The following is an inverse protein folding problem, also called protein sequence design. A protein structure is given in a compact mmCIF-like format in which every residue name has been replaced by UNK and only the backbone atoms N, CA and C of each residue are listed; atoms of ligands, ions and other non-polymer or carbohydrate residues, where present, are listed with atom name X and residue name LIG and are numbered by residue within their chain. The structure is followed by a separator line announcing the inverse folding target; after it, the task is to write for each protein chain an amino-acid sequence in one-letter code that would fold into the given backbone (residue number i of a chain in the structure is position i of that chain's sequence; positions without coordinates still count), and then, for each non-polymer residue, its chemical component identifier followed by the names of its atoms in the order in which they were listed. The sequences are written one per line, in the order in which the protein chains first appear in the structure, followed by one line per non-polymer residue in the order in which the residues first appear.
data_IF_724743332819
#
_entry.id   IF_724743332819
#
_cell.length_a   1.000
_cell.length_b   1.000
_cell.length_c   1.000
_cell.angle_alpha   90.00
_cell.angle_beta   90.00
_cell.angle_gamma   90.00
#
_symmetry.space_group_name_H-M   'P 1'
#
loop_
_entity.id
_entity.type
_entity.pdbx_description
1 polymer ?
#
# COMPACT_ATOMS: atom_id res chain seq x y z
N UNK A 1 12.22 21.97 12.00
CA UNK A 1 12.57 22.08 10.89
C UNK A 1 11.01 22.73 10.43
N UNK A 2 10.94 23.20 9.03
CA UNK A 2 10.08 23.44 7.85
C UNK A 2 9.50 22.30 6.99
N UNK A 3 8.83 21.45 7.02
CA UNK A 3 8.66 20.19 6.09
C UNK A 3 7.83 20.26 5.72
N UNK A 4 7.68 20.26 4.21
CA UNK A 4 6.34 20.30 2.92
C UNK A 4 6.11 18.63 2.70
N UNK A 5 5.13 18.34 2.65
CA UNK A 5 4.41 16.88 1.99
C UNK A 5 3.36 17.19 1.12
N UNK A 6 3.66 16.73 -0.17
CA UNK A 6 2.64 16.75 -1.21
C UNK A 6 2.03 15.46 -1.63
N UNK A 7 1.15 15.55 -1.57
CA UNK A 7 0.14 14.65 -1.97
C UNK A 7 -1.09 14.99 -2.83
N UNK A 8 -0.87 15.10 -3.62
CA UNK A 8 -2.05 15.61 -4.91
C UNK A 8 -3.08 14.54 -6.05
N UNK A 9 -1.94 13.97 -6.09
CA UNK A 9 -2.05 12.88 -6.75
C UNK A 9 -2.92 11.47 -6.91
N UNK A 10 -3.53 10.91 -5.50
CA UNK A 10 -3.58 9.53 -5.14
C UNK A 10 -4.47 9.92 -3.64
N UNK A 11 -5.71 9.80 -4.02
CA UNK A 11 -6.69 9.90 -3.10
C UNK A 11 -6.85 8.46 -1.93
N UNK A 12 -6.42 7.34 -2.36
CA UNK A 12 -6.63 6.60 -1.49
C UNK A 12 -4.78 6.45 -0.74
N UNK A 13 -4.08 7.83 -0.62
CA UNK A 13 -2.63 7.75 -0.49
C UNK A 13 -2.70 8.29 1.38
N UNK A 14 -3.79 8.24 2.38
CA UNK A 14 -4.53 9.07 3.48
C UNK A 14 -3.29 7.80 4.76
N UNK A 15 -2.71 6.88 4.39
CA UNK A 15 -2.02 6.27 4.95
C UNK A 15 -0.78 6.35 5.24
N UNK A 16 -0.22 7.19 4.25
CA UNK A 16 1.06 7.35 4.10
C UNK A 16 1.37 8.79 4.31
N UNK A 17 0.35 9.99 3.66
CA UNK A 17 0.56 10.94 4.30
C UNK A 17 0.52 11.37 5.48
N UNK A 18 -0.36 10.92 6.41
CA UNK A 18 -0.29 10.39 7.69
C UNK A 18 0.44 10.04 8.34
N UNK A 19 1.54 8.66 8.06
CA UNK A 19 2.58 8.49 8.82
C UNK A 19 3.43 9.23 8.36
N UNK A 20 3.79 10.31 7.58
CA UNK A 20 4.72 11.02 7.73
C UNK A 20 4.82 12.15 8.40
N UNK A 21 3.11 12.66 8.39
CA UNK A 21 2.94 14.04 9.71
C UNK A 21 3.30 13.90 10.60
N UNK A 22 2.40 12.59 10.95
CA UNK A 22 2.44 12.45 12.58
C UNK A 22 4.24 12.16 13.15
N UNK A 23 5.14 11.12 12.06
CA UNK A 23 6.21 10.92 12.49
C UNK A 23 7.29 12.46 12.49
N UNK A 24 7.09 13.46 11.61
CA UNK A 24 7.49 14.76 11.96
C UNK A 24 6.91 15.61 12.60
N UNK A 25 5.58 15.28 13.14
CA UNK A 25 5.03 16.43 14.17
C UNK A 25 5.40 15.69 15.36
N UNK A 26 5.97 14.59 15.38
CA UNK A 26 6.05 14.01 16.89
C UNK A 26 7.40 14.66 18.05
N UNK A 27 8.06 15.16 16.83
CA UNK A 27 8.79 16.68 17.55
C UNK A 27 8.52 18.19 17.19
N UNK A 28 7.78 18.53 18.27
CA UNK A 28 7.04 19.67 18.50
C UNK A 28 7.86 21.17 17.90
N UNK A 29 9.41 21.09 17.30
CA UNK A 29 10.03 22.32 16.82
C UNK A 29 9.73 21.88 15.21
N UNK A 30 8.83 20.89 14.80
CA UNK A 30 8.56 20.64 13.46
C UNK A 30 7.68 21.57 13.17
N UNK A 31 7.53 22.30 11.95
CA UNK A 31 6.38 22.62 11.45
C UNK A 31 6.35 21.42 10.02
N UNK A 32 4.86 20.90 10.04
CA UNK A 32 4.71 20.56 8.95
C UNK A 32 3.09 21.70 8.01
N UNK A 33 3.54 21.25 6.45
CA UNK A 33 2.43 21.75 5.79
C UNK A 33 2.42 20.72 5.08
N UNK A 34 1.45 20.54 4.30
CA UNK A 34 0.68 19.15 3.74
C UNK A 34 -0.06 19.78 2.65
N UNK A 35 0.10 19.45 1.30
CA UNK A 35 -0.42 19.64 0.23
C UNK A 35 -1.10 18.40 0.00
N UNK A 36 -2.92 18.50 -0.14
CA UNK A 36 -3.55 17.61 -0.44
C UNK A 36 -4.17 17.68 -1.25
N UNK A 37 -5.40 16.39 -0.99
CA UNK A 37 -6.59 16.39 -2.05
C UNK A 37 -7.57 16.39 -0.67
N UNK A 38 -8.86 16.88 -1.30
CA UNK A 38 -10.10 17.11 -0.66
C UNK A 38 -10.34 16.24 0.66
N UNK A 39 -10.25 14.90 -0.13
CA UNK A 39 -10.62 13.32 0.29
C UNK A 39 -9.73 13.33 1.49
N UNK A 40 -8.42 13.39 1.11
CA UNK A 40 -7.24 13.24 2.20
C UNK A 40 -7.39 14.10 3.58
N UNK A 41 -7.63 15.54 3.29
CA UNK A 41 -7.86 16.39 3.93
C UNK A 41 -9.01 16.19 5.23
N UNK A 42 -10.39 15.57 4.72
CA UNK A 42 -11.28 14.99 5.62
C UNK A 42 -11.09 14.01 6.47
N UNK A 43 -10.18 12.71 5.80
CA UNK A 43 -9.48 11.66 6.73
C UNK A 43 -8.54 12.54 7.36
N UNK A 44 -7.75 13.21 7.57
CA UNK A 44 -7.24 13.71 8.11
C UNK A 44 -7.61 14.55 9.57
N UNK A 45 -8.56 15.08 9.36
CA UNK A 45 -8.78 15.99 10.28
C UNK A 45 -10.31 14.93 10.86
N UNK A 46 -10.86 14.18 10.67
CA UNK A 46 -11.38 13.20 11.30
C UNK A 46 -10.60 12.21 12.24
N UNK A 47 -8.90 11.93 12.18
CA UNK A 47 -8.54 11.23 12.93
C UNK A 47 -7.59 12.04 14.03
N UNK A 48 -7.94 13.47 14.10
CA UNK A 48 -7.09 14.66 14.65
C UNK A 48 -6.00 14.87 14.40
N UNK A 49 -6.03 16.20 13.52
CA UNK A 49 -4.67 17.13 13.28
C UNK A 49 -3.87 17.66 14.26
N UNK A 50 -2.36 16.84 14.88
CA UNK A 50 -1.62 17.77 15.78
C UNK A 50 -1.27 19.21 15.37
N UNK A 51 -0.72 19.76 16.35
CA UNK A 51 -0.97 20.98 16.35
C UNK A 51 -0.04 21.75 15.30
N UNK A 52 0.99 21.27 15.08
CA UNK A 52 2.37 21.90 14.49
C UNK A 52 1.98 21.53 12.95
N UNK A 53 1.01 21.07 12.81
CA UNK A 53 0.75 20.89 11.39
C UNK A 53 -0.84 21.46 10.27
N UNK A 54 -0.19 22.17 9.29
CA UNK A 54 -1.28 23.00 8.58
C UNK A 54 -1.67 22.21 7.20
N UNK A 55 -2.85 22.57 6.96
CA UNK A 55 -3.19 21.59 5.63
C UNK A 55 -3.46 22.85 4.67
N UNK A 56 -3.40 22.61 3.66
CA UNK A 56 -3.51 23.06 2.29
C UNK A 56 -3.92 21.99 1.20
N UNK A 57 -4.92 22.31 0.52
CA UNK A 57 -5.96 21.47 -0.11
C UNK A 57 -6.05 22.08 -1.80
N UNK A 58 -5.53 21.36 -2.15
CA UNK A 58 -6.03 21.50 -4.28
C UNK A 58 -7.54 21.50 -4.29
N UNK A 59 -7.57 22.92 -4.60
CA UNK A 59 -8.96 23.07 -4.75
C UNK A 59 -9.38 22.59 -6.49
N UNK A 60 -11.16 22.00 -6.22
CA UNK A 60 -11.28 21.44 -7.88
C UNK A 60 -11.35 22.63 -9.18
N UNK A 61 -10.97 23.84 -8.82
CA UNK A 61 -10.77 24.87 -9.38
C UNK A 61 -9.10 25.38 -9.88
N UNK A 62 -9.07 25.01 -8.29
CA UNK A 62 -7.02 25.70 -8.88
C UNK A 62 -6.41 24.34 -9.49
N UNK A 63 -5.38 24.60 -10.57
CA UNK A 63 -4.55 23.57 -11.16
C UNK A 63 -3.74 23.51 -10.09
N UNK A 64 -2.55 22.29 -10.47
CA UNK A 64 -1.81 21.86 -9.54
C UNK A 64 -0.40 22.98 -9.95
N UNK A 65 -0.45 23.32 -11.23
CA UNK A 65 0.46 24.29 -11.42
C UNK A 65 0.85 25.76 -10.51
N UNK A 66 -0.48 26.07 -10.32
CA UNK A 66 -0.93 27.48 -9.29
C UNK A 66 -0.50 26.74 -7.80
N UNK A 67 -0.94 25.35 -7.60
CA UNK A 67 -0.20 25.37 -5.89
C UNK A 67 1.32 25.06 -6.35
N UNK A 68 1.81 24.59 -6.75
CA UNK A 68 3.01 24.49 -6.76
C UNK A 68 3.83 25.86 -7.19
N UNK A 69 3.41 26.53 -7.65
CA UNK A 69 3.87 28.26 -7.60
C UNK A 69 3.69 28.77 -6.00
N UNK A 70 2.85 28.33 -5.47
CA UNK A 70 2.79 28.46 -3.95
C UNK A 70 3.35 28.10 -2.86
N UNK A 71 3.79 26.47 -3.73
CA UNK A 71 4.70 26.26 -2.68
C UNK A 71 6.28 26.54 -2.63
N UNK A 72 6.83 26.82 -4.28
CA UNK A 72 7.65 27.78 -4.56
C UNK A 72 8.04 29.05 -3.67
N UNK A 73 7.14 29.67 -3.11
CA UNK A 73 7.31 31.16 -2.39
C UNK A 73 7.82 30.69 -1.17
N UNK A 74 7.91 29.64 -0.65
CA UNK A 74 7.50 28.72 0.81
C UNK A 74 9.70 28.90 0.99
N UNK A 75 10.10 28.80 1.64
CA UNK A 75 11.86 28.28 1.39
C UNK A 75 11.69 26.93 2.72
N UNK A 76 11.21 25.59 2.42
CA UNK A 76 11.44 24.22 3.28
C UNK A 76 12.64 24.12 3.76
N UNK A 77 12.89 23.47 4.54
CA UNK A 77 14.23 22.61 5.15
C UNK A 77 14.15 21.44 4.26
N UNK A 78 12.88 20.94 4.00
CA UNK A 78 12.56 19.36 3.18
C UNK A 78 11.29 19.42 2.51
N UNK A 79 11.26 18.75 1.33
CA UNK A 79 9.89 18.56 0.62
C UNK A 79 10.14 16.92 0.75
N UNK A 80 8.74 16.49 0.47
CA UNK A 80 7.91 14.76 0.29
C UNK A 80 7.46 15.25 -0.95
N UNK A 81 7.61 14.87 -2.27
CA UNK A 81 6.41 14.06 -3.03
C UNK A 81 6.22 12.84 -3.19
N UNK A 82 4.92 12.65 -2.41
CA UNK A 82 4.67 11.55 -2.42
C UNK A 82 4.05 10.72 -3.26
N UNK A 83 3.89 11.07 -4.56
CA UNK A 83 3.35 10.87 -5.45
C UNK A 83 3.16 11.63 -7.00
N UNK A 84 3.17 10.93 -7.88
CA UNK A 84 3.69 11.92 -9.12
C UNK A 84 2.59 11.57 -10.37
N UNK A 85 1.92 10.37 -10.40
CA UNK A 85 1.73 9.55 -11.29
C UNK A 85 1.50 10.33 -12.49
N UNK A 86 0.65 10.88 -13.21
CA UNK A 86 -0.05 11.04 -14.63
C UNK A 86 0.84 13.56 -14.48
N UNK A 87 0.98 13.63 -13.21
CA UNK A 87 1.63 15.06 -13.30
C UNK A 87 2.88 15.36 -13.62
N UNK A 88 4.03 14.44 -13.98
CA UNK A 88 4.93 14.48 -14.15
C UNK A 88 5.62 15.67 -15.31
N UNK A 89 4.66 16.53 -15.84
CA UNK A 89 5.13 17.67 -16.31
C UNK A 89 5.17 18.80 -15.57
N UNK A 90 4.52 19.22 -14.61
CA UNK A 90 4.45 19.92 -13.45
C UNK A 90 5.50 19.62 -12.34
N UNK A 91 5.79 18.40 -12.37
CA UNK A 91 6.69 18.36 -10.91
C UNK A 91 8.21 18.23 -11.60
N UNK A 92 8.25 18.20 -13.03
CA UNK A 92 9.40 18.52 -13.70
C UNK A 92 9.65 19.92 -13.80
N UNK A 93 8.36 20.98 -14.28
CA UNK A 93 9.21 22.31 -13.94
C UNK A 93 9.51 22.71 -12.40
N UNK A 94 8.90 22.14 -11.48
CA UNK A 94 8.89 22.16 -10.10
C UNK A 94 10.30 22.70 -9.35
N UNK A 95 10.46 24.14 -8.98
CA UNK A 95 11.42 24.31 -8.17
C UNK A 95 11.44 24.91 -7.13
N UNK A 96 11.30 24.19 -6.14
CA UNK A 96 10.88 24.42 -4.53
C UNK A 96 12.46 25.16 -4.14
N UNK A 97 12.07 26.03 -3.28
CA UNK A 97 13.09 26.74 -2.62
C UNK A 97 13.48 25.78 -1.51
N UNK A 98 13.93 24.83 -1.21
CA UNK A 98 13.87 23.57 -0.65
C UNK A 98 15.66 23.40 0.05
N UNK A 99 16.22 22.19 0.66
CA UNK A 99 17.41 22.17 0.58
C UNK A 99 17.20 20.10 0.47
N UNK A 100 16.60 19.63 0.36
CA UNK A 100 16.32 18.39 0.53
C UNK A 100 14.78 18.04 -0.39
N UNK A 101 15.19 17.55 -1.64
CA UNK A 101 13.78 16.95 -1.79
C UNK A 101 14.11 14.92 -1.69
N UNK A 102 12.90 14.87 -1.27
CA UNK A 102 12.19 13.29 -0.60
C UNK A 102 11.05 12.78 -1.18
N UNK A 103 11.72 12.16 -2.54
CA UNK A 103 10.56 11.19 -3.62
C UNK A 103 10.29 9.80 -2.85
N UNK A 104 8.94 9.79 -2.90
CA UNK A 104 8.19 8.36 -2.73
C UNK A 104 8.48 7.40 -4.29
N UNK A 105 8.72 6.57 -3.90
CA UNK A 105 8.81 5.44 -4.94
C UNK A 105 8.04 3.85 -4.61
N UNK A 106 6.98 3.80 -5.15
CA UNK A 106 6.04 2.54 -4.80
C UNK A 106 6.36 1.95 -5.66
N UNK A 107 6.62 2.15 -6.68
CA UNK A 107 6.70 0.92 -7.71
C UNK A 107 8.27 1.34 -8.66
N UNK A 108 9.16 0.82 -7.66
CA UNK A 108 10.81 0.50 -8.27
C UNK A 108 10.88 0.67 -10.05
N UNK A 109 10.04 -0.48 -10.46
CA UNK A 109 10.46 -0.56 -12.16
C UNK A 109 9.97 0.33 -12.98
N UNK A 110 8.85 1.34 -12.68
CA UNK A 110 8.46 2.52 -13.21
C UNK A 110 9.39 3.67 -13.11
N UNK A 111 10.27 3.73 -12.33
CA UNK A 111 11.31 4.97 -11.93
C UNK A 111 12.55 4.76 -12.95
N UNK A 112 13.18 3.13 -12.31
CA UNK A 112 14.59 3.02 -12.88
C UNK A 112 14.91 1.96 -13.83
N UNK A 113 13.98 1.21 -14.15
CA UNK A 113 14.10 0.08 -14.74
C UNK A 113 13.25 0.56 -16.37
N UNK A 114 14.42 -0.24 -17.40
CA UNK A 114 13.49 0.34 -19.28
C UNK A 114 12.73 -0.83 -19.41
N UNK A 115 11.26 -0.17 -19.19
CA UNK A 115 10.00 -1.25 -19.38
C UNK A 115 9.39 -1.50 -20.88
N UNK A 116 10.24 -1.17 -21.53
CA UNK A 116 9.83 -1.14 -23.39
C UNK A 116 9.34 -2.57 -23.19
N UNK A 117 9.80 -3.81 -23.34
CA UNK A 117 9.62 -4.85 -23.11
C UNK A 117 8.11 -5.01 -22.50
N UNK A 118 7.76 -4.41 -21.05
CA UNK A 118 6.30 -4.56 -20.98
C UNK A 118 5.06 -3.72 -21.66
N UNK A 119 5.92 -2.58 -22.10
CA UNK A 119 4.77 -1.67 -22.91
C UNK A 119 4.55 -2.50 -23.91
N UNK A 120 5.51 -2.98 -24.82
CA UNK A 120 5.05 -4.13 -25.85
C UNK A 120 4.53 -5.41 -25.33
N UNK A 121 4.45 -5.90 -24.59
CA UNK A 121 3.81 -6.85 -24.17
C UNK A 121 2.15 -6.46 -23.52
N UNK A 122 2.12 -5.55 -22.86
CA UNK A 122 1.01 -5.26 -23.04
C UNK A 122 0.37 -5.03 -24.14
N UNK A 123 0.39 -4.10 -24.96
CA UNK A 123 0.28 -4.09 -26.33
C UNK A 123 -0.10 -5.42 -27.27
N UNK A 124 0.79 -6.25 -27.32
CA UNK A 124 0.89 -7.51 -28.18
C UNK A 124 -0.67 -8.51 -27.19
N UNK A 125 -0.79 -8.19 -25.59
CA UNK A 125 -1.88 -8.97 -25.41
C UNK A 125 -3.09 -8.32 -24.85
N UNK A 126 -2.96 -6.90 -25.50
CA UNK A 126 -4.30 -6.36 -25.94
C UNK A 126 -4.62 -6.56 -27.41
N UNK A 127 -3.46 -6.49 -28.26
CA UNK A 127 -3.91 -7.09 -29.65
C UNK A 127 -4.75 -7.94 -30.19
N UNK A 128 -3.85 -8.98 -29.30
CA UNK A 128 -4.45 -10.39 -29.58
C UNK A 128 -5.93 -11.01 -28.99
N UNK A 129 -6.42 -10.12 -27.75
CA UNK A 129 -8.06 -9.79 -28.17
C UNK A 129 -8.67 -8.70 -28.70
N UNK A 130 -8.82 -9.41 -29.74
CA UNK A 130 -9.35 -9.42 -31.28
C UNK A 130 -10.58 -9.02 -31.60
N UNK A 131 -11.51 -8.99 -30.15
CA UNK A 131 -13.07 -8.45 -30.74
C UNK A 131 -13.46 -7.08 -30.26
N UNK A 132 -12.71 -6.40 -29.55
CA UNK A 132 -12.99 -4.22 -29.19
C UNK A 132 -12.04 -3.44 -30.81
N UNK A 133 -13.21 -3.19 -31.52
CA UNK A 133 -13.10 -1.66 -32.07
C UNK A 133 -11.80 -1.25 -32.15
N UNK A 134 -11.02 -0.51 -33.31
CA UNK A 134 -10.71 0.48 -34.03
C UNK A 134 -10.26 1.69 -32.96
N UNK A 135 -11.16 1.84 -32.09
CA UNK A 135 -11.08 2.83 -30.94
C UNK A 135 -9.83 2.11 -29.60
N UNK A 136 -9.90 1.46 -29.45
CA UNK A 136 -9.37 0.71 -28.53
C UNK A 136 -7.87 0.59 -29.04
N UNK A 137 -7.16 0.26 -30.29
CA UNK A 137 -5.93 0.36 -30.68
C UNK A 137 -5.49 1.64 -30.70
N UNK A 138 -6.45 2.51 -31.01
CA UNK A 138 -5.39 4.11 -30.95
C UNK A 138 -5.33 4.50 -29.72
N UNK A 139 -6.59 4.11 -28.53
CA UNK A 139 -5.99 4.14 -26.88
C UNK A 139 -5.09 3.84 -26.59
N UNK A 140 -4.54 2.24 -27.34
CA UNK A 140 -3.33 1.61 -27.11
C UNK A 140 -2.19 2.35 -27.38
N UNK A 141 -2.11 2.72 -28.94
CA UNK A 141 -0.96 3.45 -29.05
C UNK A 141 -0.86 4.96 -28.57
N UNK A 142 -1.71 5.60 -28.06
CA UNK A 142 -1.67 6.54 -27.30
C UNK A 142 -1.12 6.61 -25.94
N UNK A 143 -1.49 5.31 -25.15
CA UNK A 143 -0.65 5.09 -23.75
C UNK A 143 0.38 4.86 -24.16
N UNK A 144 0.86 4.26 -25.29
CA UNK A 144 2.54 4.03 -25.19
C UNK A 144 3.52 5.37 -25.93
N UNK A 145 2.32 5.50 -26.53
CA UNK A 145 3.46 7.16 -26.56
C UNK A 145 3.22 7.94 -25.22
N UNK A 146 2.03 7.98 -24.50
CA UNK A 146 2.38 8.59 -23.40
C UNK A 146 3.39 8.19 -22.50
N UNK A 147 3.59 7.25 -22.47
CA UNK A 147 4.19 6.38 -21.51
C UNK A 147 5.60 6.32 -21.92
N UNK A 148 6.20 6.54 -23.58
CA UNK A 148 7.68 7.08 -23.55
C UNK A 148 8.04 8.43 -23.57
N UNK A 149 6.93 9.54 -23.82
CA UNK A 149 7.55 10.66 -22.83
C UNK A 149 7.16 10.74 -21.93
N UNK A 150 6.57 10.38 -20.91
CA UNK A 150 6.44 10.60 -19.57
C UNK A 150 8.14 9.90 -19.02
N UNK A 151 8.59 8.73 -19.58
CA UNK A 151 9.64 8.14 -19.27
C UNK A 151 10.83 9.31 -19.66
N UNK A 152 10.80 10.05 -20.53
CA UNK A 152 11.85 10.79 -20.92
C UNK A 152 11.89 12.12 -20.06
N UNK A 153 10.53 12.53 -19.44
CA UNK A 153 10.00 13.73 -18.81
C UNK A 153 10.59 12.99 -17.21
N UNK A 154 10.06 11.52 -16.69
CA UNK A 154 10.43 11.49 -15.20
C UNK A 154 12.11 11.28 -15.27
N UNK A 155 13.18 10.69 -16.46
CA UNK A 155 14.31 11.18 -16.08
C UNK A 155 15.00 11.86 -16.47
N UNK A 156 14.81 13.41 -17.32
CA UNK A 156 14.71 14.55 -17.08
C UNK A 156 14.87 15.37 -15.71
N UNK A 157 13.46 15.00 -14.70
CA UNK A 157 13.66 15.53 -13.63
C UNK A 157 13.81 14.75 -12.51
N UNK A 158 14.55 13.77 -12.46
CA UNK A 158 15.51 12.68 -11.61
C UNK A 158 16.53 13.98 -11.56
N UNK A 159 17.23 13.31 -12.86
CA UNK A 159 18.20 14.34 -12.91
C UNK A 159 18.36 15.90 -12.24
N UNK A 160 17.68 16.51 -12.88
CA UNK A 160 17.13 18.13 -12.20
C UNK A 160 17.32 17.97 -10.67
N UNK A 161 16.70 17.00 -10.03
CA UNK A 161 16.42 17.26 -9.01
C UNK A 161 17.86 16.34 -8.33
N UNK A 162 18.16 15.83 -8.87
CA UNK A 162 19.91 15.28 -8.30
C UNK A 162 21.07 16.25 -8.75
N UNK A 163 20.65 17.17 -9.81
CA UNK A 163 21.89 18.01 -9.92
C UNK A 163 21.88 19.14 -8.38
N UNK A 164 20.49 20.15 -8.51
CA UNK A 164 20.03 21.48 -7.76
C UNK A 164 19.67 21.06 -6.54
N UNK A 165 19.41 19.73 -5.96
CA UNK A 165 18.72 19.50 -4.17
C UNK A 165 19.70 18.37 -4.07
N UNK A 166 19.55 18.16 -2.75
CA UNK A 166 20.08 16.78 -2.00
C UNK A 166 18.63 15.84 -2.48
N UNK A 167 18.49 14.95 -3.38
CA UNK A 167 17.45 13.70 -3.16
C UNK A 167 17.60 12.69 -3.03
N UNK A 168 16.88 12.29 -2.22
CA UNK A 168 16.70 10.98 -1.58
C UNK A 168 15.38 9.97 -1.35
N UNK A 169 15.52 9.26 -1.99
CA UNK A 169 13.97 8.22 -2.11
C UNK A 169 13.82 7.53 -0.79
N UNK A 170 12.42 7.70 -1.31
CA UNK A 170 11.55 6.80 -0.24
C UNK A 170 11.51 5.19 -1.22
N UNK A 171 11.00 4.60 -0.02
CA UNK A 171 10.43 3.06 -0.41
C UNK A 171 9.89 2.33 0.81
N UNK A 172 9.44 1.47 0.36
CA UNK A 172 8.67 0.76 1.75
C UNK A 172 8.83 -0.49 2.04
N UNK A 173 10.08 -1.01 1.79
CA UNK A 173 10.49 -2.25 2.63
C UNK A 173 12.27 -2.63 2.05
N UNK A 174 12.70 -3.14 3.09
CA UNK A 174 13.91 -3.14 2.24
C UNK A 174 14.36 -3.82 1.25
N UNK A 175 13.73 -4.71 0.74
CA UNK A 175 13.44 -5.51 -1.22
C UNK A 175 13.30 -4.23 -1.71
N UNK A 176 12.44 -3.19 -1.61
CA UNK A 176 12.32 -2.42 -2.73
C UNK A 176 13.45 -1.73 -2.94
N UNK A 177 14.18 -1.07 -1.97
CA UNK A 177 15.34 -0.74 -1.42
C UNK A 177 16.71 -1.34 -2.30
N UNK A 178 16.88 -2.57 -2.18
CA UNK A 178 17.36 -3.51 -3.01
C UNK A 178 17.21 -3.52 -4.83
N UNK A 179 16.05 -3.35 -4.86
CA UNK A 179 15.32 -3.28 -6.36
C UNK A 179 15.62 -1.86 -7.06
N UNK A 180 15.77 -0.85 -6.10
CA UNK A 180 16.15 0.02 -6.70
C UNK A 180 18.01 0.42 -7.13
N UNK A 181 18.50 -0.26 -5.88
CA UNK A 181 20.44 -0.55 -6.22
C UNK A 181 20.54 -1.01 -7.67
N UNK A 182 19.94 -2.38 -7.77
CA UNK A 182 19.96 -3.08 -9.00
C UNK A 182 19.72 -2.56 -10.35
N UNK A 183 18.37 -1.43 -10.28
CA UNK A 183 18.19 -0.86 -11.11
C UNK A 183 19.19 0.61 -11.37
N UNK A 184 19.94 0.96 -10.50
CA UNK A 184 20.99 2.07 -10.79
C UNK A 184 20.78 2.68 -9.95
N UNK A 185 19.94 3.12 -9.11
CA UNK A 185 19.59 4.03 -8.10
C UNK A 185 20.58 4.49 -7.40
N UNK A 186 21.45 5.80 -7.98
CA UNK A 186 22.43 6.07 -6.41
C UNK A 186 21.90 6.99 -5.71
N UNK A 187 21.17 7.75 -5.84
CA UNK A 187 20.71 8.46 -4.72
C UNK A 187 20.41 8.27 -3.14
N UNK A 188 20.56 8.32 -2.20
CA UNK A 188 20.27 8.11 -0.68
C UNK A 188 18.94 7.33 -0.93
N UNK A 189 18.96 5.98 -0.27
CA UNK A 189 17.34 5.37 0.01
C UNK A 189 17.07 5.42 1.83
N UNK A 190 16.10 5.95 2.03
CA UNK A 190 15.23 5.18 2.99
C UNK A 190 14.18 4.57 3.10
N UNK A 191 14.26 3.49 3.97
CA UNK A 191 13.00 2.77 4.00
C UNK A 191 12.09 2.98 5.25
N UNK A 192 10.88 3.55 4.97
CA UNK A 192 9.66 4.03 5.30
C UNK A 192 8.15 3.88 5.29
N UNK A 193 8.11 3.24 6.28
CA UNK A 193 6.61 2.44 5.93
C UNK A 193 5.33 3.13 5.55
N UNK A 194 4.45 2.82 4.93
CA UNK A 194 3.38 3.24 3.91
C UNK A 194 2.45 3.43 4.83
N UNK A 195 2.22 2.88 6.20
CA UNK A 195 1.50 2.89 7.64
C UNK A 195 1.97 2.70 8.56
N UNK A 196 1.75 3.67 9.61
CA UNK A 196 2.50 3.46 11.19
C UNK A 196 1.14 2.92 12.33
N UNK A 197 1.67 2.85 12.98
CA UNK A 197 1.42 2.00 14.48
C UNK A 197 0.80 2.93 15.16
N UNK A 198 -0.19 3.35 15.59
CA UNK A 198 -1.05 4.34 16.38
C UNK A 198 -1.40 3.69 17.71
N UNK A 199 -1.07 3.05 17.92
CA UNK A 199 -1.39 2.04 19.29
C UNK A 199 -3.00 1.75 19.46
N UNK A 200 -3.02 1.04 18.28
CA UNK A 200 -4.54 0.64 18.01
C UNK A 200 -4.62 -1.25 18.87
N UNK A 201 -6.01 -0.71 19.73
CA UNK A 201 -6.08 -1.79 20.89
C UNK A 201 -6.42 -3.23 19.69
N UNK A 202 -6.01 -3.79 20.20
CA UNK A 202 -6.73 -5.42 19.66
C UNK A 202 -8.35 -5.37 20.78
N UNK A 203 -9.14 -5.81 19.77
CA UNK A 203 -10.53 -5.43 19.91
C UNK A 203 -10.91 -6.79 19.65
N UNK A 204 -10.06 -8.08 19.12
CA UNK A 204 -10.72 -8.87 19.06
C UNK A 204 -10.88 -9.81 20.28
N UNK A 205 -12.35 -10.20 20.16
CA UNK A 205 -12.64 -11.05 21.65
C UNK A 205 -12.76 -11.95 21.25
N UNK A 206 -12.32 -12.97 22.55
CA UNK A 206 -11.99 -14.24 22.72
C UNK A 206 -13.12 -15.23 22.05
N UNK A 207 -13.64 -15.17 20.80
CA UNK A 207 -15.04 -15.69 20.35
C UNK A 207 -14.61 -17.23 20.03
N UNK A 208 -15.40 -18.30 19.96
CA UNK A 208 -15.63 -19.33 19.65
C UNK A 208 -14.96 -19.96 18.78
N UNK A 209 -14.89 -19.19 17.64
CA UNK A 209 -14.82 -18.96 15.82
C UNK A 209 -13.46 -17.94 15.63
N UNK A 210 -12.36 -18.41 15.21
CA UNK A 210 -11.03 -17.22 14.60
C UNK A 210 -11.66 -16.70 13.46
N UNK A 211 -11.45 -15.60 13.66
CA UNK A 211 -11.39 -14.63 12.67
C UNK A 211 -10.40 -13.94 12.09
N UNK A 212 -10.31 -14.19 10.71
CA UNK A 212 -9.22 -14.52 9.29
C UNK A 212 -9.85 -13.27 8.42
N UNK A 213 -9.15 -12.11 8.65
CA UNK A 213 -9.70 -10.90 7.55
C UNK A 213 -9.01 -11.05 6.02
N UNK A 214 -9.62 -10.60 5.14
CA UNK A 214 -8.81 -10.28 3.89
C UNK A 214 -9.05 -8.77 3.51
N UNK A 215 -8.06 -7.37 3.98
CA UNK A 215 -8.40 -6.13 3.79
C UNK A 215 -8.10 -6.35 2.05
N UNK A 216 -9.11 -5.09 1.72
CA UNK A 216 -8.60 -4.72 0.25
C UNK A 216 -9.48 -5.61 -0.70
N UNK A 217 -9.49 -4.89 -2.21
CA UNK A 217 -10.57 -4.88 -3.21
C UNK A 217 -10.73 -6.15 -3.42
N UNK A 218 -11.99 -6.77 -3.90
CA UNK A 218 -11.92 -8.12 -4.14
C UNK A 218 -12.12 -8.62 -5.46
N UNK A 219 -10.76 -8.85 -6.08
CA UNK A 219 -10.53 -8.90 -7.44
C UNK A 219 -10.00 -10.05 -8.05
N UNK A 220 -9.96 -11.00 -8.43
CA UNK A 220 -9.10 -12.35 -9.38
C UNK A 220 -8.10 -11.78 -9.83
N UNK A 221 -8.12 -10.17 -10.26
CA UNK A 221 -6.97 -9.70 -11.07
C UNK A 221 -5.37 -9.81 -10.37
N UNK A 222 -5.75 -9.26 -9.16
CA UNK A 222 -4.79 -8.83 -8.21
C UNK A 222 -4.93 -10.11 -6.52
N UNK A 223 -5.57 -10.86 -6.77
CA UNK A 223 -5.74 -12.29 -5.75
C UNK A 223 -6.22 -13.33 -5.83
N UNK A 224 -6.07 -14.00 -5.38
CA UNK A 224 -6.60 -15.66 -6.04
C UNK A 224 -7.66 -16.00 -5.03
N UNK A 225 -8.64 -15.48 -5.58
CA UNK A 225 -10.31 -15.58 -4.75
C UNK A 225 -10.79 -16.83 -4.51
N UNK A 226 -10.72 -16.90 -6.04
CA UNK A 226 -11.12 -18.34 -6.87
C UNK A 226 -10.78 -20.16 -6.02
N UNK A 227 -9.47 -20.16 -6.30
CA UNK A 227 -8.97 -21.30 -5.45
C UNK A 227 -8.51 -20.84 -4.34
N UNK A 228 -8.27 -20.09 -3.31
CA UNK A 228 -8.83 -19.94 -1.84
C UNK A 228 -10.35 -20.63 -1.65
N UNK A 229 -11.54 -19.89 -2.14
CA UNK A 229 -12.67 -20.13 -1.77
C UNK A 229 -12.57 -21.89 -2.42
N UNK A 230 -12.34 -22.03 -3.65
CA UNK A 230 -12.53 -24.12 -3.89
C UNK A 230 -12.23 -24.32 -2.30
N UNK A 231 -10.36 -24.23 -1.78
CA UNK A 231 -10.20 -25.37 -1.14
C UNK A 231 -10.95 -24.85 0.18
N UNK A 232 -11.25 -24.20 0.54
CA UNK A 232 -12.25 -23.95 1.55
C UNK A 232 -13.19 -24.13 1.72
N UNK A 233 -14.01 -24.59 0.78
CA UNK A 233 -14.84 -25.02 0.28
C UNK A 233 -14.74 -26.67 0.56
N UNK A 234 -13.69 -27.75 -0.49
CA UNK A 234 -13.79 -28.87 -0.13
C UNK A 234 -13.31 -29.71 1.39
N UNK A 235 -13.07 -28.13 2.03
CA UNK A 235 -12.73 -28.40 3.72
C UNK A 235 -13.64 -27.69 4.35
N UNK A 236 -15.15 -27.41 4.42
CA UNK A 236 -16.06 -26.98 5.07
C UNK A 236 -16.66 -27.55 6.24
N UNK A 237 -16.78 -29.41 6.19
CA UNK A 237 -16.71 -29.79 7.39
C UNK A 237 -15.99 -29.75 8.76
N UNK A 238 -14.47 -29.36 8.03
CA UNK A 238 -13.29 -29.14 9.26
C UNK A 238 -13.58 -27.85 9.90
N UNK A 239 -14.24 -27.09 8.75
CA UNK A 239 -13.55 -24.97 9.17
C UNK A 239 -14.94 -25.14 9.40
N UNK A 240 -15.64 -24.65 8.74
CA UNK A 240 -17.22 -23.74 8.37
C UNK A 240 -17.59 -23.37 10.00
N UNK A 241 -17.71 -24.21 11.14
CA UNK A 241 -18.13 -23.90 12.30
C UNK A 241 -16.41 -23.41 13.18
N UNK A 242 -15.76 -23.25 13.02
CA UNK A 242 -14.74 -22.62 13.74
C UNK A 242 -14.21 -21.41 13.32
N UNK A 243 -14.21 -21.02 12.26
CA UNK A 243 -13.36 -19.89 11.11
C UNK A 243 -14.67 -18.49 10.60
N UNK A 244 -14.65 -17.25 10.93
CA UNK A 244 -15.07 -16.35 10.08
C UNK A 244 -14.26 -15.45 9.40
N UNK A 245 -14.83 -15.66 8.39
CA UNK A 245 -14.24 -15.10 7.05
C UNK A 245 -14.49 -13.11 6.60
N UNK A 246 -13.62 -12.51 7.02
CA UNK A 246 -13.95 -11.04 6.46
C UNK A 246 -13.32 -10.29 5.32
N UNK A 247 -13.94 -10.22 4.27
CA UNK A 247 -13.73 -9.95 3.03
C UNK A 247 -13.74 -8.21 3.35
N UNK A 248 -12.72 -7.44 3.48
CA UNK A 248 -12.75 -6.40 4.41
C UNK A 248 -12.23 -5.23 2.71
N UNK A 249 -12.94 -5.83 2.06
CA UNK A 249 -13.29 -5.37 0.70
C UNK A 249 -14.83 -5.23 -0.08
N UNK A 250 -14.83 -4.75 -1.21
CA UNK A 250 -16.03 -4.74 -2.11
C UNK A 250 -15.38 -5.12 -3.44
N UNK A 251 -16.52 -6.23 -4.38
CA UNK A 251 -16.54 -6.78 -5.47
C UNK A 251 -16.24 -5.38 -6.87
N UNK A 252 -15.21 -5.92 -7.54
CA UNK A 252 -15.63 -4.95 -8.89
C UNK A 252 -16.74 -5.37 -9.22
N UNK A 253 -17.01 -4.51 -10.40
CA UNK A 253 -18.05 -4.12 -11.09
C UNK A 253 -17.91 -5.35 -11.89
N UNK A 254 -16.72 -5.65 -12.36
CA UNK A 254 -16.16 -6.76 -13.68
C UNK A 254 -16.62 -8.19 -13.43
N UNK A 255 -16.47 -8.14 -12.24
CA UNK A 255 -16.14 -9.13 -11.48
C UNK A 255 -17.49 -9.91 -10.65
N UNK A 256 -18.09 -8.75 -10.79
CA UNK A 256 -19.50 -9.28 -9.37
C UNK A 256 -20.00 -10.42 -9.84
N UNK A 257 -20.70 -10.67 -10.85
CA UNK A 257 -21.05 -11.73 -11.16
C UNK A 257 -20.38 -13.65 -10.69
N UNK A 258 -19.39 -13.35 -11.03
CA UNK A 258 -18.47 -14.57 -11.11
C UNK A 258 -17.96 -14.92 -9.35
N UNK A 259 -17.74 -13.42 -8.90
CA UNK A 259 -17.24 -13.17 -7.14
C UNK A 259 -18.67 -13.72 -6.27
N UNK A 260 -19.50 -13.28 -6.40
CA UNK A 260 -21.02 -13.18 -6.19
C UNK A 260 -21.48 -14.89 -5.76
N UNK A 261 -21.05 -14.97 -7.16
CA UNK A 261 -21.52 -16.71 -7.16
C UNK A 261 -20.45 -17.65 -6.02
N UNK A 262 -19.24 -16.92 -6.24
CA UNK A 262 -18.24 -18.14 -5.06
C UNK A 262 -18.50 -17.78 -3.97
N UNK A 263 -18.98 -16.22 -3.71
CA UNK A 263 -18.76 -16.04 -2.18
C UNK A 263 -19.95 -16.69 -1.62
N UNK A 264 -21.44 -16.64 -2.60
CA UNK A 264 -22.57 -17.41 -2.23
C UNK A 264 -22.10 -18.74 -2.11
N UNK A 265 -21.46 -19.72 -2.55
CA UNK A 265 -21.41 -20.95 -2.71
C UNK A 265 -20.60 -21.05 -1.33
N UNK A 266 -19.67 -20.24 -1.04
CA UNK A 266 -18.90 -20.51 0.09
C UNK A 266 -19.46 -20.54 1.53
N UNK A 267 -21.07 -19.66 1.45
CA UNK A 267 -21.90 -19.38 2.58
C UNK A 267 -23.04 -20.59 2.35
N UNK A 268 -23.20 -20.79 1.18
CA UNK A 268 -23.56 -22.50 1.79
C UNK A 268 -23.23 -23.54 1.97
N UNK A 269 -21.86 -23.34 2.16
CA UNK A 269 -21.17 -24.61 2.81
C UNK A 269 -21.04 -24.16 3.93
N UNK A 270 -21.56 -23.47 4.84
CA UNK A 270 -21.45 -23.02 6.10
C UNK A 270 -20.42 -22.08 7.16
N UNK A 271 -19.73 -21.33 5.64
CA UNK A 271 -18.90 -20.57 6.50
C UNK A 271 -20.08 -18.93 6.70
N UNK A 272 -19.27 -18.37 7.72
CA UNK A 272 -19.84 -16.87 7.84
C UNK A 272 -18.58 -16.20 7.37
N UNK A 273 -19.41 -15.55 6.63
CA UNK A 273 -18.51 -14.66 5.41
C UNK A 273 -18.82 -13.24 5.20
N UNK A 274 -18.29 -11.85 5.67
CA UNK A 274 -18.85 -10.96 5.61
C UNK A 274 -17.56 -9.83 4.90
N UNK A 275 -18.48 -8.96 3.51
CA UNK A 275 -17.96 -8.52 2.89
C UNK A 275 -19.02 -6.69 3.04
N UNK A 276 -18.41 -6.59 1.91
CA UNK A 276 -18.68 -4.73 1.47
C UNK A 276 -19.56 -4.55 0.31
N UNK A 277 -20.53 -3.68 0.23
CA UNK A 277 -20.35 -3.23 -1.18
C UNK A 277 -20.10 -2.44 -1.78
N UNK A 278 -18.91 -1.45 -1.34
CA UNK A 278 -18.71 -0.05 -1.44
C UNK A 278 -17.08 -0.06 -0.75
N UNK A 279 -16.53 0.81 -0.66
CA UNK A 279 -15.32 0.80 -0.73
C UNK A 279 -15.01 1.60 1.05
N UNK A 280 -14.59 0.46 1.89
CA UNK A 280 -14.31 0.35 3.58
C UNK A 280 -13.28 1.51 3.74
N UNK A 281 -13.51 2.58 4.51
CA UNK A 281 -11.73 3.37 4.82
C UNK A 281 -12.12 4.08 6.48
N UNK A 282 -11.10 4.69 6.83
CA UNK A 282 -11.02 5.55 7.93
C UNK A 282 -11.97 4.45 9.10
N UNK A 283 -12.43 4.47 10.21
CA UNK A 283 -12.48 4.10 11.11
C UNK A 283 -13.52 2.60 11.27
N UNK A 284 -14.34 3.01 10.25
CA UNK A 284 -14.68 1.65 9.82
C UNK A 284 -13.76 0.64 9.77
N UNK A 285 -13.13 0.62 8.85
CA UNK A 285 -11.92 -0.12 8.56
C UNK A 285 -11.14 -0.58 9.45
N UNK A 286 -10.69 0.37 10.40
CA UNK A 286 -9.66 -0.03 11.47
C UNK A 286 -10.66 -0.65 12.92
N UNK A 287 -11.91 -0.26 12.87
CA UNK A 287 -12.76 -1.09 13.56
C UNK A 287 -12.73 -2.46 12.84
N UNK A 288 -13.17 -2.70 11.50
CA UNK A 288 -12.97 -4.39 10.97
C UNK A 288 -12.02 -4.92 11.16
N UNK A 289 -10.64 -4.42 11.38
CA UNK A 289 -9.40 -5.03 10.93
C UNK A 289 -8.82 -5.37 12.90
N UNK A 290 -9.07 -4.56 13.31
CA UNK A 290 -9.04 -4.41 14.96
C UNK A 290 -9.82 -5.61 15.57
N UNK A 291 -10.83 -6.16 14.99
CA UNK A 291 -11.79 -7.38 15.68
C UNK A 291 -11.63 -8.61 15.05
N UNK A 292 -10.54 -8.72 14.10
CA UNK A 292 -9.83 -10.06 13.34
C UNK A 292 -9.10 -10.57 14.03
N UNK A 293 -8.70 -11.80 14.62
CA UNK A 293 -7.04 -12.63 14.58
C UNK A 293 -6.44 -12.27 14.22
N UNK A 294 -6.33 -12.61 12.63
CA UNK A 294 -5.38 -12.80 11.58
C UNK A 294 -5.90 -12.44 10.36
N UNK A 295 -4.78 -11.75 9.81
CA UNK A 295 -4.83 -11.38 8.10
C UNK A 295 -4.24 -12.31 7.33
N UNK A 296 -5.17 -12.40 6.42
CA UNK A 296 -4.40 -13.58 4.96
C UNK A 296 -4.43 -12.46 3.76
N UNK A 297 -3.21 -12.61 3.45
CA UNK A 297 -2.65 -12.36 2.05
C UNK A 297 -2.98 -13.14 1.08
N UNK A 298 -3.82 -13.63 0.21
CA UNK A 298 -4.21 -14.22 -0.80
C UNK A 298 -3.50 -13.43 -2.38
N UNK A 299 -2.74 -12.66 -2.25
CA UNK A 299 -1.92 -12.14 -3.59
C UNK A 299 -1.34 -12.77 -4.21
N UNK A 300 -1.59 -12.67 -6.03
CA UNK A 300 -1.44 -13.34 -6.54
C UNK A 300 0.29 -12.09 -6.68
N UNK A 301 1.62 -12.91 -6.22
CA UNK A 301 2.98 -12.35 -5.75
C UNK A 301 3.38 -11.79 -7.43
N UNK A 302 3.70 -12.69 -8.32
CA UNK A 302 4.04 -12.42 -9.62
C UNK A 302 3.29 -12.00 -10.75
N UNK A 303 3.02 -11.11 -11.09
CA UNK A 303 2.07 -10.75 -12.13
C UNK A 303 2.83 -10.64 -13.03
N UNK A 304 3.95 -9.88 -13.18
CA UNK A 304 4.77 -9.86 -14.70
C UNK A 304 6.62 -10.01 -13.95
N UNK A 305 7.28 -10.45 -15.22
CA UNK A 305 8.70 -10.92 -14.81
C UNK A 305 9.06 -9.24 -13.93
N UNK A 306 8.65 -8.20 -14.02
CA UNK A 306 8.90 -7.06 -13.34
C UNK A 306 8.29 -6.13 -11.90
N UNK A 307 7.13 -6.69 -12.01
CA UNK A 307 5.88 -6.08 -10.97
C UNK A 307 5.71 -6.96 -9.94
N UNK A 308 6.89 -7.31 -8.53
CA UNK A 308 6.77 -8.47 -8.31
C UNK A 308 6.06 -7.89 -6.40
N UNK A 309 4.99 -8.15 -5.99
CA UNK A 309 4.97 -8.24 -4.88
C UNK A 309 5.95 -8.95 -3.72
N UNK A 310 6.31 -7.63 -2.50
CA UNK A 310 7.55 -8.03 -1.90
C UNK A 310 8.81 -7.63 -2.41
N UNK A 311 9.34 -7.60 -3.42
CA UNK A 311 10.35 -7.05 -4.09
C UNK A 311 10.60 -5.75 -4.73
N UNK A 312 9.47 -5.32 -5.77
CA UNK A 312 9.46 -4.13 -6.58
C UNK A 312 8.31 -3.28 -6.43
N UNK A 313 7.65 -3.79 -5.40
CA UNK A 313 6.51 -3.09 -5.10
C UNK A 313 5.53 -4.03 -3.67
N UNK A 314 4.94 -2.99 -2.80
CA UNK A 314 4.77 -3.46 -1.39
C UNK A 314 3.07 -4.03 -1.79
N UNK A 315 3.02 -4.82 -0.49
CA UNK A 315 1.40 -5.32 -0.22
C UNK A 315 0.97 -3.97 0.66
N UNK A 316 -0.89 -3.34 0.25
CA UNK A 316 -1.09 -2.67 1.34
C UNK A 316 -1.57 -3.72 2.94
N UNK A 317 -1.47 -4.93 2.28
CA UNK A 317 -1.23 -6.13 3.46
C UNK A 317 -0.65 -6.30 4.83
N UNK A 318 1.06 -6.10 4.25
CA UNK A 318 2.03 -5.98 5.33
C UNK A 318 1.55 -4.74 6.01
N UNK A 319 0.94 -3.47 5.46
CA UNK A 319 1.26 -2.11 6.61
C UNK A 319 0.04 -2.29 7.37
N UNK A 320 -1.27 -3.42 6.91
CA UNK A 320 -1.94 -3.18 7.88
C UNK A 320 -1.64 -4.55 8.72
N UNK A 321 -1.12 -5.51 9.27
CA UNK A 321 -0.21 -6.18 9.28
C UNK A 321 0.05 -4.91 10.75
N UNK A 322 1.13 -4.35 10.60
CA UNK A 322 1.86 -3.15 11.02
C UNK A 322 0.91 -2.47 12.02
N UNK A 323 -0.24 -1.63 10.82
CA UNK A 323 -1.16 -0.53 11.12
C UNK A 323 -2.31 -1.22 12.46
N UNK A 324 -3.02 -2.73 12.61
CA UNK A 324 -3.42 -3.08 13.78
C UNK A 324 -2.96 -3.97 14.42
N UNK A 325 -1.49 -4.41 14.36
CA UNK A 325 -0.54 -5.26 15.39
C UNK A 325 -1.29 -6.75 15.06
N UNK A 326 -1.17 -7.09 13.87
CA UNK A 326 -2.07 -8.18 13.96
C UNK A 326 -0.89 -9.69 13.19
N UNK A 327 -1.03 -10.39 13.64
CA UNK A 327 -0.10 -11.47 13.16
C UNK A 327 -0.79 -12.11 11.12
N UNK A 328 -0.35 -12.99 10.48
CA UNK A 328 -0.67 -12.98 9.18
C UNK A 328 -0.40 -14.15 8.69
N UNK A 329 -1.18 -14.78 7.64
CA UNK A 329 -0.55 -15.81 6.59
C UNK A 329 -0.50 -15.05 5.42
N UNK A 330 0.81 -15.74 5.65
CA UNK A 330 1.43 -15.05 3.97
C UNK A 330 1.92 -16.21 2.85
N UNK A 331 1.54 -15.83 1.65
CA UNK A 331 2.45 -16.79 0.78
C UNK A 331 3.74 -16.67 1.09
N UNK A 332 4.84 -17.95 0.72
CA UNK A 332 6.19 -18.34 0.70
C UNK A 332 6.82 -17.77 -0.29
N UNK A 333 6.35 -17.38 -1.16
CA UNK A 333 6.98 -16.58 -2.45
C UNK A 333 7.27 -14.84 -2.17
N UNK A 334 6.32 -14.63 -0.99
CA UNK A 334 6.20 -13.33 -1.18
C UNK A 334 7.08 -12.52 0.17
N UNK A 335 8.37 -12.00 -0.12
CA UNK A 335 9.33 -11.48 0.47
C UNK A 335 9.15 -10.56 1.22
N UNK A 336 9.05 -11.17 2.04
CA UNK A 336 8.78 -10.10 3.65
C UNK A 336 9.77 -9.58 4.15
N UNK A 337 10.15 -9.25 4.99
CA UNK A 337 11.44 -7.98 5.88
C UNK A 337 11.39 -9.14 6.93
N UNK A 338 12.62 -9.83 7.18
CA UNK A 338 12.71 -10.95 8.08
C UNK A 338 11.93 -10.10 9.65
N UNK A 339 12.03 -9.20 9.92
CA UNK A 339 11.62 -8.48 11.24
C UNK A 339 9.85 -9.11 11.58
N UNK A 340 9.06 -9.94 10.29
CA UNK A 340 7.74 -10.13 10.45
C UNK A 340 8.00 -11.79 10.61
N UNK A 341 8.69 -12.60 10.75
CA UNK A 341 8.89 -13.63 10.51
C UNK A 341 8.31 -14.46 11.64
N UNK A 342 8.22 -13.37 13.08
CA UNK A 342 7.64 -14.47 14.44
C UNK A 342 6.02 -14.15 14.12
N UNK A 343 5.57 -12.59 13.35
CA UNK A 343 4.09 -12.82 13.11
C UNK A 343 3.52 -13.85 12.29
N UNK A 344 4.31 -14.29 11.42
CA UNK A 344 3.66 -14.79 10.45
C UNK A 344 3.64 -15.86 10.15
N UNK A 345 2.90 -16.61 9.61
CA UNK A 345 2.43 -18.30 9.04
C UNK A 345 2.77 -18.27 7.42
N UNK A 346 3.79 -19.24 7.26
CA UNK A 346 4.32 -18.65 5.41
C UNK A 346 3.80 -19.96 5.47
N UNK A 347 2.63 -19.83 3.80
CA UNK A 347 2.09 -20.97 3.10
C UNK A 347 2.81 -21.21 1.73
N UNK A 348 3.06 -22.59 1.16
CA UNK A 348 3.49 -22.53 0.16
C UNK A 348 1.77 -23.26 -1.29
N UNK A 349 0.60 -23.37 -0.29
CA UNK A 349 -0.43 -23.62 -1.42
C UNK A 349 -1.48 -23.23 -0.54
N UNK A 350 -2.59 -23.36 -0.71
CA UNK A 350 -4.30 -23.37 0.41
C UNK A 350 -4.02 -24.57 0.38
N UNK A 351 -3.98 -25.71 0.25
CA UNK A 351 -4.10 -26.76 1.23
C UNK A 351 -3.18 -26.94 2.59
N UNK A 352 -1.97 -26.05 2.12
CA UNK A 352 -1.18 -26.12 3.26
C UNK A 352 -1.74 -24.92 4.18
N UNK A 353 -2.18 -23.69 3.71
CA UNK A 353 -2.91 -22.73 4.42
C UNK A 353 -3.70 -23.00 5.43
N UNK A 354 -5.41 -24.73 4.78
CA UNK A 354 -5.41 -24.73 5.38
C UNK A 354 -5.31 -25.84 6.46
N UNK A 355 -4.16 -26.25 6.84
CA UNK A 355 -3.25 -27.30 7.27
C UNK A 355 -2.37 -25.87 8.61
N UNK A 356 -2.45 -24.70 8.60
CA UNK A 356 -2.00 -24.02 9.54
C UNK A 356 -2.97 -23.21 10.34
N UNK A 357 -4.23 -23.36 9.39
CA UNK A 357 -5.41 -22.79 10.05
C UNK A 357 -5.70 -23.75 11.30
N UNK A 358 -5.67 -25.10 10.84
CA UNK A 358 -6.09 -26.19 11.47
C UNK A 358 -5.27 -25.68 12.97
N UNK A 359 -3.68 -25.73 12.43
CA UNK A 359 -3.00 -25.88 13.89
C UNK A 359 -3.00 -24.31 14.59
N UNK A 360 -3.65 -23.41 14.41
CA UNK A 360 -3.92 -21.94 14.91
C UNK A 360 -4.95 -22.55 16.09
N UNK A 361 -6.59 -23.11 15.44
CA UNK A 361 -6.86 -23.62 15.65
C UNK A 361 -6.76 -24.21 16.92
N UNK A 362 -6.10 -25.54 16.69
CA UNK A 362 -5.96 -26.32 18.00
C UNK A 362 -5.08 -25.64 18.90
N UNK A 363 -4.40 -24.97 18.77
CA UNK A 363 -3.09 -24.56 19.61
C UNK A 363 -3.25 -22.90 19.81
N UNK A 364 -4.18 -22.39 20.94
CA UNK A 364 -4.43 -21.33 21.10
C UNK A 364 -3.10 -20.52 21.48
N UNK A 365 -1.98 -21.14 22.03
CA UNK A 365 -0.81 -20.75 22.77
C UNK A 365 -0.04 -19.96 21.00
N UNK A 366 0.12 -20.43 20.60
CA UNK A 366 0.91 -20.23 19.39
C UNK A 366 -0.17 -18.83 18.35
N UNK A 367 -1.16 -18.90 18.48
CA UNK A 367 -1.84 -17.65 18.13
C UNK A 367 -1.72 -16.36 19.46
N UNK A 368 -1.77 -16.63 20.53
CA UNK A 368 -1.07 -15.86 21.15
C UNK A 368 0.36 -15.47 21.36
N UNK A 369 0.83 -15.91 21.13
CA UNK A 369 2.40 -15.70 20.52
C UNK A 369 2.76 -14.60 19.51
N UNK A 370 2.16 -15.36 18.25
CA UNK A 370 1.99 -14.44 17.61
C UNK A 370 1.04 -12.84 17.43
N UNK A 371 0.29 -12.81 18.30
CA UNK A 371 -0.26 -11.81 18.07
C UNK A 371 0.33 -11.00 19.30
N UNK A 372 1.22 -11.02 20.20
CA UNK A 372 2.21 -11.23 21.09
C UNK A 372 3.47 -10.12 20.40
N UNK A 373 3.83 -11.24 19.22
CA UNK A 373 5.14 -10.57 18.19
C UNK A 373 4.90 -9.86 17.64
N UNK A 374 3.56 -9.93 16.59
CA UNK A 374 2.81 -8.49 16.00
C UNK A 374 3.14 -7.51 16.48
N UNK A 375 2.62 -7.39 18.09
CA UNK A 375 2.92 -6.33 18.91
C UNK A 375 3.55 -5.32 19.07
N UNK A 376 4.54 -6.52 19.51
CA UNK A 376 6.16 -6.03 19.46
C UNK A 376 6.57 -5.63 18.39
N UNK A 377 6.12 -6.00 17.19
CA UNK A 377 7.18 -4.95 16.00
C UNK A 377 6.35 -4.34 15.61
N UNK A 378 5.39 -4.21 16.19
CA UNK A 378 4.25 -2.72 15.40
C UNK A 378 4.59 -1.96 16.53
N UNK A 379 5.40 -1.60 17.42
CA UNK A 379 5.59 -0.90 18.51
C UNK A 379 7.11 -0.22 17.92
N UNK A 380 7.86 -0.45 16.95
CA UNK A 380 8.80 -0.09 16.13
C UNK A 380 8.36 0.68 15.55
N UNK A 381 7.16 0.56 14.81
CA UNK A 381 7.01 1.53 13.68
C UNK A 381 5.57 2.91 14.36
N UNK A 382 5.84 3.02 16.05
CA UNK A 382 5.06 4.36 16.68
C UNK A 382 6.10 5.55 15.60
N UNK A 383 5.26 6.33 15.57
CA UNK A 383 5.72 7.84 15.20
C UNK A 383 7.16 8.23 15.41
N UNK A 384 7.49 8.06 16.92
CA UNK A 384 8.79 8.64 17.74
C UNK A 384 9.58 7.67 17.14
N UNK A 385 9.57 6.57 17.61
CA UNK A 385 10.71 5.42 16.73
C UNK A 385 10.77 5.29 15.04
N UNK A 386 10.08 5.91 14.37
CA UNK A 386 10.41 6.16 12.92
C UNK A 386 10.69 7.60 12.56
N UNK A 387 10.73 8.46 13.90
CA UNK A 387 11.45 9.35 13.45
C UNK A 387 13.04 9.42 12.71
N UNK A 388 13.88 9.21 13.58
CA UNK A 388 14.98 8.74 13.59
C UNK A 388 15.23 8.26 11.90
N UNK A 389 14.73 7.71 11.20
CA UNK A 389 14.74 6.96 10.05
C UNK A 389 14.92 8.44 8.92
N UNK A 390 14.13 9.62 9.29
CA UNK A 390 13.76 10.61 8.32
C UNK A 390 14.58 11.22 9.09
N UNK A 391 15.17 11.29 9.81
CA UNK A 391 15.78 12.43 10.19
C UNK A 391 16.86 11.47 11.18
N UNK A 392 18.16 10.79 10.64
CA UNK A 392 19.24 10.90 11.31
C UNK A 392 20.11 11.54 12.21
N UNK A 393 20.48 11.77 13.31
CA UNK A 393 21.34 12.02 14.21
C UNK A 393 22.33 13.09 13.69
N UNK A 394 23.09 14.14 13.63
CA UNK A 394 24.06 15.10 12.93
C UNK A 394 25.21 14.18 13.67
#
# INVERSE_FOLDING_TARGET
MLVGIIEVSEPNHYSAVNGLLKTYASDRNNKVIVYTLPSIQQALLENGLPENVSLVVLEPQQSLKELLDDVEEISFDRIHICTIFDNYLEFARFKPDSREIILHVHQCEEWYRDNFSRAINTLLTELKNKDQNRAYSRMVARSMVDYLIYRQIRKKMLANYEQNYQLKIIVHSKAQKEALHQYGCISPIIVFPFAIYEGMKDSSQSNQRLKICIPGIITQSKRDYLSLFEVLEQNAAALSDRIDLHLLGYVTDREQEEMGAAISKLIDSGYQVDYHDSFVYGEEFDRAISNCDLLLNNQIVSKTSTEIYGKTKESGMIFNMLRAAKPGFLPREYNVSPEFNDCSLFFDSYSHLIELIQTVLDDPALLSRLKTSAQELSQSYLPTSLYSRLVPER
#
